data_IF_166669384882
#
_entry.id   IF_166669384882
#
_cell.length_a   1.000
_cell.length_b   1.000
_cell.length_c   1.000
_cell.angle_alpha   90.00
_cell.angle_beta   90.00
_cell.angle_gamma   90.00
#
_symmetry.space_group_name_H-M   'P 1'
#
loop_
_entity.id
_entity.type
_entity.pdbx_description
1 polymer ?
#
# COMPACT_ATOMS: atom_id res chain seq x y z
N UNK A 1 -12.76 -10.54 10.59
CA UNK A 1 -12.89 -9.32 10.12
C UNK A 1 -11.91 -8.50 10.07
N UNK A 2 -11.14 -7.98 9.08
CA UNK A 2 -10.08 -7.25 8.73
C UNK A 2 -9.43 -6.04 10.08
N UNK A 3 -8.47 -6.57 10.14
CA UNK A 3 -7.71 -5.58 11.32
C UNK A 3 -7.12 -4.29 10.51
N UNK A 4 -8.23 -3.03 10.74
CA UNK A 4 -7.64 -2.08 10.07
C UNK A 4 -6.82 -0.99 10.72
N UNK A 5 -6.40 -0.07 10.28
CA UNK A 5 -4.91 0.96 10.96
C UNK A 5 -5.66 1.23 12.11
N UNK A 6 -5.40 1.77 13.16
CA UNK A 6 -5.94 2.77 14.06
C UNK A 6 -6.26 4.03 13.93
N UNK A 7 -5.96 4.79 12.44
CA UNK A 7 -6.33 5.50 12.03
C UNK A 7 -7.46 5.55 10.88
N UNK A 8 -7.78 4.54 10.92
CA UNK A 8 -9.47 4.21 9.90
C UNK A 8 -10.45 3.64 11.47
N UNK A 9 -11.42 4.44 10.77
CA UNK A 9 -13.05 4.24 11.67
C UNK A 9 -13.81 4.05 10.53
N UNK A 10 -15.30 3.00 11.06
CA UNK A 10 -16.17 3.09 10.31
C UNK A 10 -16.78 4.50 10.50
N UNK A 11 -17.37 5.34 9.81
CA UNK A 11 -18.48 6.60 10.29
C UNK A 11 -19.82 6.47 10.86
N UNK A 12 -20.46 6.86 12.10
CA UNK A 12 -21.88 6.80 12.23
C UNK A 12 -22.78 7.24 11.41
N UNK A 13 -23.77 6.86 11.17
CA UNK A 13 -24.82 7.20 10.71
C UNK A 13 -25.01 8.76 10.54
N UNK A 14 -24.91 9.49 11.63
CA UNK A 14 -24.71 10.98 12.11
C UNK A 14 -23.81 11.73 11.86
N UNK A 15 -22.39 10.83 11.14
CA UNK A 15 -21.45 11.90 10.45
C UNK A 15 -21.12 11.43 8.76
N UNK A 16 -22.02 10.51 7.94
CA UNK A 16 -22.81 11.23 6.74
C UNK A 16 -23.80 11.89 6.49
N UNK A 17 -22.96 12.76 5.68
CA UNK A 17 -24.22 13.33 5.02
C UNK A 17 -25.21 12.58 4.17
N UNK A 18 -26.23 13.59 3.96
CA UNK A 18 -27.14 12.78 3.54
C UNK A 18 -27.20 12.79 2.05
N UNK A 19 -27.61 11.72 1.73
CA UNK A 19 -27.40 11.27 0.14
C UNK A 19 -28.29 10.19 -0.08
N UNK A 20 -29.18 10.66 -1.63
CA UNK A 20 -30.21 9.36 -1.65
C UNK A 20 -29.81 7.56 -1.57
N UNK A 21 -28.68 7.23 -1.86
CA UNK A 21 -28.21 5.98 -2.04
C UNK A 21 -27.30 5.59 -0.61
N UNK A 22 -27.29 6.52 1.02
CA UNK A 22 -26.84 6.33 1.93
C UNK A 22 -27.23 4.70 2.98
N UNK A 23 -28.24 4.55 2.42
CA UNK A 23 -28.73 3.47 3.23
C UNK A 23 -28.64 2.06 2.09
N UNK A 24 -28.21 2.51 0.76
CA UNK A 24 -27.29 1.45 -0.01
C UNK A 24 -26.44 0.57 0.24
N UNK A 25 -25.52 1.86 0.42
CA UNK A 25 -23.87 2.26 0.83
C UNK A 25 -23.75 1.41 2.02
N UNK A 26 -24.67 1.82 2.65
CA UNK A 26 -24.47 1.28 4.02
C UNK A 26 -24.78 -0.60 4.66
N UNK A 27 -25.81 -0.66 3.61
CA UNK A 27 -26.14 -2.43 3.31
C UNK A 27 -25.45 -3.13 2.62
N UNK A 28 -24.51 -2.71 1.69
CA UNK A 28 -23.53 -3.31 0.95
C UNK A 28 -22.30 -3.29 2.51
N UNK A 29 -22.01 -2.09 2.73
CA UNK A 29 -20.70 -2.50 3.72
C UNK A 29 -21.12 -3.57 4.62
N UNK A 30 -22.27 -3.43 5.21
CA UNK A 30 -22.33 -4.45 5.95
C UNK A 30 -22.56 -6.19 5.64
N UNK A 31 -22.35 -5.89 4.69
CA UNK A 31 -22.11 -7.29 3.91
C UNK A 31 -21.05 -7.68 3.08
N UNK A 32 -20.02 -6.62 3.24
CA UNK A 32 -18.71 -6.35 2.95
C UNK A 32 -18.16 -7.37 2.92
N UNK A 33 -17.00 -8.38 2.13
CA UNK A 33 -16.15 -9.25 2.37
C UNK A 33 -15.22 -8.57 2.15
N UNK A 34 -14.84 -7.97 3.46
CA UNK A 34 -13.13 -7.37 3.99
C UNK A 34 -13.04 -8.33 5.30
N UNK A 35 -12.01 -9.11 4.31
CA UNK A 35 -11.10 -10.12 5.58
C UNK A 35 -9.96 -10.22 5.09
N UNK A 36 -8.94 -10.77 5.54
CA UNK A 36 -7.71 -11.42 4.96
C UNK A 36 -7.61 -12.24 3.74
N UNK A 37 -6.61 -11.82 2.95
CA UNK A 37 -6.79 -12.93 1.47
C UNK A 37 -6.23 -11.83 0.52
N UNK A 38 -5.99 -12.92 -0.82
CA UNK A 38 -5.96 -12.15 -1.83
C UNK A 38 -6.32 -12.21 -3.03
N UNK A 39 -7.00 -11.52 -3.81
CA UNK A 39 -7.26 -11.63 -5.57
C UNK A 39 -5.92 -11.85 -6.52
N UNK A 40 -6.26 -12.63 -7.61
CA UNK A 40 -5.28 -12.74 -8.60
C UNK A 40 -6.06 -12.08 -9.54
N UNK A 41 -4.63 -11.62 -10.84
CA UNK A 41 -5.05 -11.25 -11.80
C UNK A 41 -4.19 -11.74 -12.98
N UNK A 42 -4.04 -12.52 -13.68
CA UNK A 42 -3.23 -12.87 -14.74
C UNK A 42 -2.97 -11.71 -16.13
N UNK A 43 -1.57 -11.47 -16.64
CA UNK A 43 -1.46 -10.52 -17.59
C UNK A 43 -2.24 -10.98 -19.00
N UNK A 44 -3.18 -10.48 -19.39
CA UNK A 44 -3.36 -10.66 -20.95
C UNK A 44 -2.54 -10.08 -21.62
N UNK A 45 -1.45 -8.40 -21.27
CA UNK A 45 -0.94 -8.23 -22.37
C UNK A 45 0.86 -8.19 -22.23
N UNK A 46 1.10 -9.55 -23.24
CA UNK A 46 2.62 -10.18 -23.33
C UNK A 46 3.23 -8.77 -23.33
N UNK A 47 2.92 -7.55 -23.73
CA UNK A 47 3.63 -6.49 -23.91
C UNK A 47 4.24 -6.29 -22.58
N UNK A 48 3.54 -6.35 -21.51
CA UNK A 48 4.27 -5.55 -20.15
C UNK A 48 4.89 -7.29 -19.32
N UNK A 49 6.10 -6.63 -18.72
CA UNK A 49 7.10 -7.53 -18.59
C UNK A 49 6.57 -8.49 -16.81
N UNK A 50 5.57 -8.57 -16.75
CA UNK A 50 4.99 -9.55 -15.24
C UNK A 50 3.95 -10.38 -15.76
N UNK A 51 3.84 -11.11 -15.04
CA UNK A 51 2.98 -12.51 -15.16
C UNK A 51 1.77 -12.43 -14.41
N UNK A 52 1.40 -11.82 -13.54
CA UNK A 52 0.08 -11.41 -13.10
C UNK A 52 0.38 -10.58 -11.89
N UNK A 53 -0.87 -9.65 -11.13
CA UNK A 53 -1.04 -8.71 -10.21
C UNK A 53 -2.16 -9.69 -9.12
N UNK A 54 -1.44 -9.18 -7.85
CA UNK A 54 -2.27 -9.63 -6.53
C UNK A 54 -2.58 -8.48 -5.87
N UNK A 55 -3.74 -8.18 -5.19
CA UNK A 55 -4.52 -7.30 -4.24
C UNK A 55 -4.46 -8.05 -3.35
N UNK A 56 -3.96 -7.47 -2.11
CA UNK A 56 -4.30 -8.47 -0.53
C UNK A 56 -4.33 -7.82 0.19
N UNK A 57 -5.79 -8.29 0.74
CA UNK A 57 -5.54 -7.49 2.27
C UNK A 57 -5.41 -8.32 3.55
N UNK A 58 -4.42 -7.90 4.26
CA UNK A 58 -3.56 -8.34 5.35
C UNK A 58 -4.22 -7.69 6.58
N UNK A 59 -4.36 -8.15 8.00
CA UNK A 59 -4.64 -7.63 9.01
C UNK A 59 -3.82 -6.74 9.41
N UNK A 60 -3.48 -5.05 9.57
CA UNK A 60 -2.54 -4.30 9.46
C UNK A 60 -1.67 -4.35 10.28
N UNK A 61 -1.29 -5.31 11.74
CA UNK A 61 -0.71 -5.80 12.71
C UNK A 61 0.40 -6.76 11.81
N UNK A 62 0.13 -6.88 10.54
CA UNK A 62 0.77 -7.93 9.76
C UNK A 62 1.58 -7.81 8.47
N UNK A 63 0.84 -6.00 8.10
CA UNK A 63 1.47 -5.35 7.02
C UNK A 63 2.76 -5.42 7.05
N UNK A 64 3.34 -4.83 7.69
CA UNK A 64 4.94 -4.74 7.68
C UNK A 64 5.21 -6.00 7.76
N UNK A 65 4.82 -7.16 8.20
CA UNK A 65 5.87 -8.93 8.07
C UNK A 65 5.67 -9.56 6.27
N UNK A 66 4.52 -9.15 5.69
CA UNK A 66 4.36 -9.20 4.74
C UNK A 66 4.20 -8.58 3.23
N UNK A 67 5.15 -6.95 3.75
CA UNK A 67 5.87 -6.00 2.67
C UNK A 67 7.22 -6.78 2.60
N UNK A 68 7.77 -7.17 3.78
CA UNK A 68 9.46 -7.58 3.92
C UNK A 68 9.40 -8.87 3.33
N UNK A 69 8.47 -9.77 3.53
CA UNK A 69 8.36 -11.31 2.78
C UNK A 69 7.90 -11.31 1.55
N UNK A 70 7.15 -10.10 0.97
CA UNK A 70 7.09 -10.00 -0.28
C UNK A 70 8.74 -9.16 -0.75
N UNK A 71 9.23 -7.99 -0.46
CA UNK A 71 10.53 -7.46 -0.68
C UNK A 71 11.61 -8.43 -1.18
N UNK A 72 11.66 -9.51 0.21
CA UNK A 72 12.20 -10.55 -0.32
C UNK A 72 12.35 -11.58 -1.22
N UNK A 73 11.72 -11.19 -2.41
CA UNK A 73 11.51 -11.51 -3.88
C UNK A 73 11.97 -10.75 -4.57
N UNK A 74 12.22 -9.44 -4.13
CA UNK A 74 13.13 -8.44 -5.26
C UNK A 74 14.23 -9.36 -5.49
N UNK A 75 14.73 -8.31 -6.54
CA UNK A 75 16.34 -8.16 -6.67
C UNK A 75 17.39 -7.77 -5.20
N UNK A 76 18.60 -7.72 -5.73
CA UNK A 76 19.14 -7.11 -4.88
C UNK A 76 19.36 -5.45 -4.42
N UNK A 77 18.89 -4.90 -5.93
CA UNK A 77 18.99 -3.21 -6.65
C UNK A 77 17.39 -2.81 -6.53
N UNK A 78 16.78 -2.02 -5.82
CA UNK A 78 15.21 -1.75 -6.28
C UNK A 78 15.30 -0.28 -6.68
N UNK A 79 14.17 0.46 -6.89
CA UNK A 79 13.39 1.87 -6.54
C UNK A 79 12.54 1.77 -5.81
N UNK A 80 12.86 2.68 -4.48
CA UNK A 80 11.70 2.88 -3.84
C UNK A 80 10.72 4.08 -4.83
N UNK A 81 9.29 3.87 -4.00
CA UNK A 81 7.96 4.73 -4.62
C UNK A 81 7.56 5.09 -2.99
N UNK A 82 7.42 5.87 -3.32
CA UNK A 82 6.57 6.96 -1.85
C UNK A 82 5.82 8.53 -1.92
N UNK A 83 5.10 8.52 -1.35
CA UNK A 83 4.49 9.89 -1.00
C UNK A 83 3.19 10.12 -0.37
N UNK A 84 2.67 11.31 -0.53
CA UNK A 84 1.50 11.82 0.18
C UNK A 84 0.11 11.00 -0.99
N UNK A 85 -0.70 10.58 -0.53
CA UNK A 85 -1.97 10.62 -1.11
C UNK A 85 -2.72 11.86 -1.84
N UNK A 86 -2.93 11.23 -2.98
CA UNK A 86 -3.40 12.47 -3.88
C UNK A 86 -2.37 13.26 -4.31
N UNK A 87 -1.01 13.27 -3.83
CA UNK A 87 0.00 14.02 -4.60
C UNK A 87 1.02 13.27 -5.51
N UNK A 88 1.93 13.98 -6.15
CA UNK A 88 3.17 12.80 -6.97
C UNK A 88 3.78 12.30 -5.88
N UNK A 89 3.54 10.64 -6.30
CA UNK A 89 4.90 10.09 -5.81
C UNK A 89 6.24 9.83 -6.18
N UNK A 90 7.44 10.07 -4.86
CA UNK A 90 8.94 10.18 -5.82
C UNK A 90 8.75 8.73 -5.84
N UNK A 91 9.72 8.54 -6.96
CA UNK A 91 10.85 7.40 -7.40
C UNK A 91 12.20 7.57 -7.22
N UNK A 92 12.95 6.40 -6.59
CA UNK A 92 13.89 6.39 -6.71
C UNK A 92 14.91 6.17 -7.70
N UNK A 93 16.10 6.30 -7.84
CA UNK A 93 17.00 5.64 -9.01
C UNK A 93 17.35 4.33 -8.10
N UNK A 94 17.75 3.37 -9.03
CA UNK A 94 18.05 1.97 -8.55
C UNK A 94 18.96 2.02 -7.03
N UNK A 95 18.28 1.53 -5.76
CA UNK A 95 19.63 1.65 -4.94
C UNK A 95 19.50 0.12 -4.63
N UNK A 96 20.22 -0.06 -3.61
CA UNK A 96 21.00 -1.61 -2.63
C UNK A 96 19.38 -1.34 -2.13
N UNK A 97 18.72 -2.88 -1.76
CA UNK A 97 17.38 -3.14 -1.43
C UNK A 97 17.49 -2.85 0.09
N UNK A 98 18.17 -3.58 0.82
CA UNK A 98 18.77 -3.41 2.21
C UNK A 98 19.09 -2.12 2.56
N UNK A 99 19.60 -1.19 2.00
CA UNK A 99 19.24 0.82 2.28
C UNK A 99 18.21 0.60 2.63
N UNK A 100 17.36 0.92 1.25
CA UNK A 100 16.05 1.50 1.26
C UNK A 100 15.33 0.87 2.07
N UNK A 101 15.04 -0.62 2.32
CA UNK A 101 14.53 -1.09 3.54
C UNK A 101 14.82 -0.77 4.84
N UNK A 102 15.81 -0.43 5.35
CA UNK A 102 16.59 -0.05 6.14
C UNK A 102 15.84 1.71 6.39
N UNK A 103 16.04 2.33 5.49
CA UNK A 103 15.75 3.51 5.75
C UNK A 103 13.91 3.66 6.02
N UNK A 104 13.21 2.88 5.46
CA UNK A 104 11.49 2.75 5.62
C UNK A 104 11.39 2.16 6.64
N UNK A 105 11.98 1.17 7.37
CA UNK A 105 11.96 0.86 8.77
C UNK A 105 11.84 1.88 9.87
N UNK A 106 12.76 2.45 9.84
CA UNK A 106 12.46 3.74 10.53
C UNK A 106 11.70 4.52 10.48
N UNK A 107 10.42 4.01 10.00
CA UNK A 107 8.99 5.13 9.74
C UNK A 107 8.23 3.87 9.36
N UNK A 108 8.03 2.77 10.13
CA UNK A 108 7.40 1.51 9.95
C UNK A 108 5.73 1.64 10.58
N UNK A 109 6.32 2.40 11.74
CA UNK A 109 4.71 2.71 12.42
C UNK A 109 4.08 3.53 11.33
N UNK A 110 4.44 4.79 11.02
CA UNK A 110 3.77 6.13 10.44
C UNK A 110 3.13 4.98 8.70
N UNK A 111 4.33 4.43 7.83
CA UNK A 111 4.08 3.91 7.16
C UNK A 111 3.07 2.98 6.62
N UNK A 112 3.01 2.09 8.10
CA UNK A 112 1.61 0.97 8.09
C UNK A 112 0.33 1.72 8.56
N UNK A 113 0.66 2.58 9.35
CA UNK A 113 -0.64 3.14 10.33
C UNK A 113 -1.22 4.71 9.68
N UNK A 114 -0.45 5.37 8.80
CA UNK A 114 -1.09 6.61 8.26
C UNK A 114 -1.34 6.61 7.50
N UNK A 115 -2.83 6.63 6.89
CA UNK A 115 -3.42 6.20 6.15
C UNK A 115 -3.19 7.24 4.96
N UNK A 116 -2.40 8.43 5.01
CA UNK A 116 -1.80 9.51 4.00
C UNK A 116 -0.68 9.70 3.34
N UNK A 117 -0.17 8.08 3.69
CA UNK A 117 1.01 7.83 3.52
C UNK A 117 1.32 6.41 2.05
N UNK A 118 1.50 6.40 1.34
CA UNK A 118 1.73 5.43 0.31
C UNK A 118 3.09 5.15 0.15
N UNK A 119 3.96 3.85 0.12
CA UNK A 119 5.11 3.43 -0.57
C UNK A 119 5.38 2.24 -1.06
N UNK A 120 6.40 1.95 -1.31
CA UNK A 120 6.46 0.57 -2.23
C UNK A 120 8.13 0.54 -2.77
N UNK A 121 8.29 -0.79 -3.36
CA UNK A 121 9.32 -1.04 -4.03
C UNK A 121 9.00 -1.63 -5.74
N UNK A 122 9.59 -0.82 -6.56
CA UNK A 122 10.04 -1.25 -8.02
C UNK A 122 10.81 -1.90 -8.69
N UNK A 123 10.73 -2.97 -9.24
CA UNK A 123 12.16 -3.31 -10.27
C UNK A 123 11.44 -3.48 -11.52
N UNK A 124 11.96 -2.45 -12.80
CA UNK A 124 12.08 -2.74 -13.94
C UNK A 124 12.88 -2.50 -14.62
N UNK A 125 13.33 -3.86 -15.26
CA UNK A 125 14.22 -3.88 -16.61
C UNK A 125 12.95 -4.24 -17.47
N UNK A 126 13.49 -4.37 -19.41
CA UNK A 126 13.21 -4.92 -20.27
C UNK A 126 12.32 -6.09 -20.05
N UNK A 127 12.71 -7.06 -19.24
CA UNK A 127 12.25 -8.12 -19.66
C UNK A 127 11.67 -8.64 -17.95
N UNK A 128 11.19 -7.58 -17.09
CA UNK A 128 10.77 -7.99 -15.78
C UNK A 128 10.51 -6.62 -15.32
N UNK A 129 9.35 -6.61 -14.96
CA UNK A 129 8.56 -5.91 -13.70
C UNK A 129 8.03 -6.72 -12.76
N UNK A 130 8.18 -5.98 -11.41
CA UNK A 130 7.90 -6.41 -10.16
C UNK A 130 7.87 -5.17 -9.40
N UNK A 131 6.40 -4.97 -8.97
CA UNK A 131 6.04 -3.71 -8.12
C UNK A 131 5.33 -4.43 -7.02
N UNK A 132 5.98 -3.86 -5.71
CA UNK A 132 4.92 -3.84 -4.24
C UNK A 132 4.96 -2.18 -3.85
N UNK A 133 3.29 -2.09 -3.73
CA UNK A 133 2.90 -0.99 -3.43
C UNK A 133 1.82 -1.72 -1.72
N UNK A 134 2.17 -0.71 -0.66
CA UNK A 134 0.98 -0.81 0.22
C UNK A 134 0.58 1.00 -0.48
N UNK A 135 -1.02 0.49 -0.85
CA UNK A 135 -1.92 1.57 -0.24
C UNK A 135 -2.10 2.98 0.66
N UNK A 136 -3.04 4.02 0.19
CA UNK A 136 -3.28 5.11 1.41
C UNK A 136 -4.22 4.31 2.78
N UNK A 137 -4.88 3.14 2.04
CA UNK A 137 -6.18 2.31 2.40
C UNK A 137 -5.56 0.47 2.81
N UNK A 138 -4.20 0.84 3.31
CA UNK A 138 -2.85 -0.29 4.08
C UNK A 138 -3.58 -1.88 3.37
N UNK A 139 -4.11 -1.99 2.00
CA UNK A 139 -3.75 -3.51 1.31
C UNK A 139 -2.62 -3.04 0.29
N UNK A 140 -2.13 -4.39 0.32
CA UNK A 140 -0.69 -4.51 -1.05
C UNK A 140 -1.32 -5.09 -1.80
N UNK A 141 -1.01 -4.22 -3.11
CA UNK A 141 -0.97 -4.41 -4.36
C UNK A 141 0.67 -4.69 -5.17
N UNK A 142 0.14 -6.26 -5.72
CA UNK A 142 2.15 -6.85 -6.00
C UNK A 142 1.59 -6.99 -7.69
N UNK A 143 2.75 -6.72 -8.23
CA UNK A 143 2.63 -7.43 -9.76
C UNK A 143 4.27 -8.37 -9.84
N UNK A 144 3.83 -9.28 -10.48
CA UNK A 144 4.86 -10.67 -9.94
C UNK A 144 5.00 -10.78 -11.54
N UNK A 145 6.61 -11.98 -11.61
CA UNK A 145 6.61 -12.60 -12.46
C UNK A 145 6.60 -14.74 -11.89
N UNK A 146 6.60 -14.71 -10.96
CA UNK A 146 7.38 -15.87 -9.98
C UNK A 146 5.72 -16.76 -8.89
N UNK A 147 4.57 -16.88 -9.57
CA UNK A 147 3.00 -17.58 -9.45
C UNK A 147 3.52 -18.44 -8.21
N UNK A 148 4.41 -19.37 -8.37
CA UNK A 148 3.92 -20.62 -7.67
C UNK A 148 4.56 -20.08 -6.22
N UNK A 149 6.03 -19.20 -6.44
CA UNK A 149 6.30 -19.00 -5.50
C UNK A 149 5.42 -17.86 -4.54
N UNK A 150 4.69 -17.28 -4.99
CA UNK A 150 3.82 -16.06 -4.33
C UNK A 150 2.92 -16.91 -3.74
N UNK A 151 2.24 -17.90 -4.09
CA UNK A 151 1.07 -18.67 -3.92
C UNK A 151 1.51 -19.23 -2.48
N UNK A 152 2.93 -19.95 -2.50
CA UNK A 152 3.18 -20.38 -1.41
C UNK A 152 3.79 -18.93 -0.17
N UNK A 153 4.09 -18.27 -0.55
CA UNK A 153 4.20 -17.35 0.58
C UNK A 153 2.88 -16.59 0.82
N UNK A 154 1.94 -16.55 0.15
CA UNK A 154 0.34 -16.10 0.76
C UNK A 154 0.21 -17.54 1.70
N UNK A 155 0.16 -18.39 1.24
CA UNK A 155 -0.52 -20.04 2.21
C UNK A 155 0.99 -19.75 3.69
N UNK A 156 1.98 -19.33 3.52
CA UNK A 156 2.62 -19.33 4.72
C UNK A 156 1.87 -18.36 5.49
N UNK A 157 1.30 -17.13 5.11
CA UNK A 157 1.35 -16.12 5.62
C UNK A 157 -0.87 -16.76 6.15
N UNK A 158 -1.10 -18.15 5.56
CA UNK A 158 -2.77 -18.02 5.56
C UNK A 158 -3.38 -17.93 4.78
N UNK A 159 -3.30 -16.83 3.88
CA UNK A 159 -4.09 -16.09 3.25
C UNK A 159 -4.76 -16.79 2.11
N UNK A 160 -6.00 -17.13 2.00
CA UNK A 160 -6.43 -17.83 0.96
C UNK A 160 -6.98 -16.90 -0.42
N UNK A 161 -6.67 -17.22 -1.58
CA UNK A 161 -7.57 -16.66 -2.65
C UNK A 161 -8.71 -16.60 -2.71
N UNK A 162 -9.31 -15.69 -2.81
CA UNK A 162 -10.92 -15.21 -3.22
C UNK A 162 -11.19 -13.91 -4.00
N UNK A 163 -11.99 -14.40 -4.89
CA UNK A 163 -12.24 -13.65 -6.43
C UNK A 163 -13.07 -12.40 -5.94
N UNK A 164 -14.03 -12.63 -4.34
CA UNK A 164 -14.57 -11.50 -4.20
C UNK A 164 -14.40 -10.70 -3.04
N UNK A 165 -12.76 -10.71 -2.61
CA UNK A 165 -12.37 -9.41 -1.78
C UNK A 165 -13.05 -8.08 -2.21
N UNK A 166 -13.39 -7.80 -1.01
CA UNK A 166 -13.93 -6.11 -1.54
C UNK A 166 -12.52 -5.39 -0.47
N UNK A 167 -12.07 -4.65 -0.27
CA UNK A 167 -11.25 -3.65 -0.21
C UNK A 167 -12.02 -2.35 0.82
N UNK A 168 -10.98 -1.97 1.83
CA UNK A 168 -12.20 -0.68 2.37
C UNK A 168 -12.14 0.93 1.68
N UNK A 169 -11.28 0.82 1.33
CA UNK A 169 -11.45 2.06 -0.05
C UNK A 169 -12.58 2.32 -0.73
N UNK A 170 -12.85 0.94 -1.13
CA UNK A 170 -15.08 0.63 -2.10
C UNK A 170 -15.14 1.38 -0.80
N UNK A 171 -15.27 1.79 0.20
CA UNK A 171 -16.75 2.32 1.31
C UNK A 171 -16.37 3.23 2.13
N UNK A 172 -17.55 4.12 2.57
CA UNK A 172 -17.22 5.12 3.55
C UNK A 172 -16.26 4.51 4.79
N UNK A 173 -15.27 5.61 4.74
CA UNK A 173 -13.96 5.67 6.12
C UNK A 173 -13.64 6.99 6.90
N UNK A 174 -13.89 7.08 7.62
CA UNK A 174 -12.55 8.34 8.30
C UNK A 174 -11.46 8.03 8.90
N UNK A 175 -10.75 8.66 8.43
CA UNK A 175 -9.62 8.55 8.19
C UNK A 175 -9.04 9.91 9.49
N UNK A 176 -8.11 9.60 10.14
CA UNK A 176 -7.89 10.32 11.25
C UNK A 176 -6.27 10.65 11.26
N UNK A 177 -5.53 11.45 11.53
CA UNK A 177 -4.32 11.78 11.59
C UNK A 177 -3.65 11.15 12.57
N UNK A 178 -2.49 9.84 12.29
CA UNK A 178 -2.02 9.46 13.32
C UNK A 178 -1.39 9.63 14.39
N UNK A 179 -0.87 11.10 14.35
CA UNK A 179 -0.54 11.79 15.91
C UNK A 179 -1.54 12.14 16.87
N UNK A 180 -3.10 12.06 16.53
CA UNK A 180 -4.27 12.27 17.37
C UNK A 180 -4.40 10.66 18.17
N UNK A 181 -4.19 9.77 17.57
CA UNK A 181 -4.40 8.63 17.76
C UNK A 181 -3.40 7.79 18.60
N UNK A 182 -1.76 8.41 18.10
CA UNK A 182 -0.54 7.62 18.88
C UNK A 182 0.46 9.01 18.90
N UNK A 183 0.04 9.57 20.13
CA UNK A 183 1.19 10.44 20.64
C UNK A 183 2.52 10.14 20.31
N UNK A 184 3.41 11.19 19.66
CA UNK A 184 5.16 11.20 19.34
C UNK A 184 5.17 10.56 17.60
N UNK A 185 4.28 10.30 17.21
CA UNK A 185 4.07 10.01 15.87
C UNK A 185 4.21 11.04 14.55
N UNK A 186 5.01 11.36 13.78
CA UNK A 186 5.35 11.88 13.18
C UNK A 186 4.09 12.95 11.95
N UNK A 187 4.35 13.93 11.26
CA UNK A 187 3.41 13.80 10.56
C UNK A 187 3.94 13.54 8.96
N UNK A 188 2.89 12.87 8.04
CA UNK A 188 3.06 12.19 7.08
C UNK A 188 3.95 13.27 6.10
N UNK A 189 4.02 14.58 5.98
CA UNK A 189 5.00 15.69 5.21
C UNK A 189 6.47 15.16 5.75
N UNK A 190 6.46 15.03 7.26
CA UNK A 190 7.62 15.25 8.00
C UNK A 190 8.78 13.76 7.69
N UNK A 191 7.64 12.80 7.96
CA UNK A 191 8.37 11.53 6.79
C UNK A 191 8.64 11.04 5.28
N UNK A 192 7.62 11.95 4.76
CA UNK A 192 8.48 12.35 3.29
C UNK A 192 9.54 12.95 2.96
N UNK A 193 9.46 14.18 3.82
CA UNK A 193 10.82 15.27 3.92
C UNK A 193 12.18 14.09 4.34
N UNK A 194 11.78 13.58 5.35
CA UNK A 194 13.41 12.84 5.75
C UNK A 194 13.62 11.25 4.95
N UNK A 195 12.19 11.29 4.01
CA UNK A 195 12.72 9.79 3.36
C UNK A 195 13.57 10.57 2.11
N UNK A 196 13.02 11.57 1.64
CA UNK A 196 13.86 12.37 0.38
C UNK A 196 15.08 13.30 0.89
N UNK A 197 15.22 13.54 2.04
CA UNK A 197 16.96 13.60 2.10
C UNK A 197 17.57 12.36 2.66
N UNK A 198 16.84 11.36 2.68
CA UNK A 198 17.91 9.67 2.76
C UNK A 198 17.69 9.14 1.62
N UNK A 199 17.05 9.92 0.58
CA UNK A 199 17.43 9.67 -0.90
C UNK A 199 17.56 10.34 -1.98
N UNK A 200 17.89 11.75 -1.10
CA UNK A 200 18.63 12.36 -1.87
C UNK A 200 17.32 12.67 -3.53
N UNK A 201 16.20 12.76 -2.90
CA UNK A 201 15.14 13.45 -3.61
C UNK A 201 15.04 14.88 -3.71
N UNK A 202 14.85 14.89 -4.51
CA UNK A 202 14.77 17.29 -4.86
C UNK A 202 13.49 17.33 -5.63
N UNK A 203 12.27 17.49 -4.51
CA UNK A 203 11.12 17.70 -5.34
C UNK A 203 10.69 19.12 -5.58
N UNK A 204 11.53 19.90 -5.33
CA UNK A 204 11.55 21.22 -5.59
C UNK A 204 11.55 21.69 -7.40
N UNK A 205 12.04 20.71 -7.87
CA UNK A 205 12.27 20.50 -9.76
C UNK A 205 10.81 20.13 -10.33
N UNK A 206 9.75 19.69 -9.96
CA UNK A 206 8.35 19.00 -10.26
C UNK A 206 7.55 20.53 -10.96
N UNK A 207 7.81 21.59 -9.42
CA UNK A 207 7.29 22.98 -10.20
C UNK A 207 7.96 23.62 -11.02
N UNK A 208 8.69 23.15 -11.89
CA UNK A 208 9.50 24.15 -12.87
C UNK A 208 9.14 24.07 -14.40
N UNK A 209 7.99 22.99 -14.34
CA UNK A 209 7.66 22.85 -15.72
C UNK A 209 5.90 23.05 -15.69
N UNK A 210 5.84 24.31 -14.83
CA UNK A 210 4.50 25.09 -15.48
C UNK A 210 4.62 26.79 -14.58
N UNK A 211 5.90 27.03 -15.21
CA UNK A 211 5.70 28.34 -15.84
C UNK A 211 5.92 28.92 -17.25
#
# INVERSE_FOLDING_TARGET
MLELPITVRIPTDQELDYRPDLDEILMKRRKANIREGYMLKMNDNPRLPFRFQATINIDNSSLWELFQALAATFPSKVSCVYGLHEDESATTEQLQKAFVLKELERYESELTQDCQLEFGLLFHNKDVLIELSVSESKYIRYWGVELERFKQLMQSFQLPADDKLEFIDEYPKIVLPLREVKQGSKAPETVIYYLDQAFHIDRSASNALFD
#
